data_IF_564264435476
#
_entry.id   IF_564264435476
#
_cell.length_a   1.000
_cell.length_b   1.000
_cell.length_c   1.000
_cell.angle_alpha   90.00
_cell.angle_beta   90.00
_cell.angle_gamma   90.00
#
_symmetry.space_group_name_H-M   'P 1'
#
loop_
_entity.id
_entity.type
_entity.pdbx_description
1 polymer ?
#
# COMPACT_ATOMS: atom_id res chain seq x y z
N UNK A 1 14.44 -5.11 12.12
CA UNK A 1 13.41 -4.04 12.53
C UNK A 1 12.36 -4.55 13.19
N UNK A 2 12.22 -2.87 13.48
CA UNK A 2 11.16 -3.00 14.58
C UNK A 2 10.02 -1.85 14.44
N UNK A 3 8.75 -1.75 14.71
CA UNK A 3 7.70 -0.81 15.17
C UNK A 3 7.04 -0.97 16.45
N UNK A 4 6.51 0.28 16.41
CA UNK A 4 5.63 0.31 17.70
C UNK A 4 4.22 1.63 17.27
N UNK A 5 3.16 1.37 18.01
CA UNK A 5 2.31 2.28 17.71
C UNK A 5 2.10 3.33 18.62
N UNK A 6 3.60 3.61 19.46
CA UNK A 6 3.55 4.50 20.72
C UNK A 6 4.29 5.57 19.40
N UNK A 7 3.44 7.08 20.05
CA UNK A 7 4.09 8.45 18.86
C UNK A 7 3.35 8.89 17.42
N UNK A 8 2.01 8.06 17.52
CA UNK A 8 1.79 8.10 16.26
C UNK A 8 1.90 6.77 15.33
N UNK A 9 3.07 6.13 15.81
CA UNK A 9 3.42 4.62 14.95
C UNK A 9 4.86 5.10 14.43
N UNK A 10 5.65 4.24 15.08
CA UNK A 10 7.47 4.68 14.66
C UNK A 10 7.70 3.52 13.84
N UNK A 11 8.42 3.32 12.89
CA UNK A 11 9.25 2.22 12.29
C UNK A 11 10.85 2.60 12.46
N UNK A 12 11.27 1.31 12.80
CA UNK A 12 13.22 1.56 13.01
C UNK A 12 13.54 0.56 11.99
N UNK A 13 14.59 0.53 11.68
CA UNK A 13 15.18 -0.06 10.65
C UNK A 13 16.56 0.29 11.17
N UNK A 14 17.10 -1.50 11.20
CA UNK A 14 18.81 -1.39 11.97
C UNK A 14 19.70 -2.20 10.86
N UNK A 15 20.17 -1.16 10.67
CA UNK A 15 21.23 -1.59 8.77
C UNK A 15 22.73 -1.24 9.89
N UNK A 16 24.18 -2.30 9.07
CA UNK A 16 24.90 -2.35 9.92
C UNK A 16 25.94 -1.13 10.15
N UNK A 17 25.44 0.02 8.75
CA UNK A 17 26.72 1.58 9.63
C UNK A 17 25.57 2.42 9.45
N UNK A 18 23.96 2.19 10.25
CA UNK A 18 23.15 3.07 9.89
C UNK A 18 21.65 2.93 10.51
N UNK A 19 21.28 3.31 11.71
CA UNK A 19 19.82 3.12 11.83
C UNK A 19 19.00 4.26 10.91
N UNK A 20 17.84 3.65 10.94
CA UNK A 20 17.03 4.77 10.28
C UNK A 20 15.30 4.91 10.88
N UNK A 21 15.19 5.59 11.54
CA UNK A 21 13.93 6.17 12.43
C UNK A 21 12.70 6.74 11.05
N UNK A 22 11.61 6.12 11.07
CA UNK A 22 10.68 6.63 10.13
C UNK A 22 9.31 6.96 10.91
N UNK A 23 8.48 8.41 11.17
CA UNK A 23 7.43 8.19 11.95
C UNK A 23 7.13 9.78 11.43
N UNK A 24 6.09 10.49 12.61
CA UNK A 24 5.56 11.66 12.18
C UNK A 24 6.58 12.42 12.60
N UNK A 25 7.11 13.80 12.17
CA UNK A 25 7.26 14.67 12.42
C UNK A 25 7.43 15.56 13.66
N UNK A 26 5.59 15.34 13.82
CA UNK A 26 5.07 15.85 14.95
C UNK A 26 5.49 14.93 16.34
N UNK A 27 5.36 13.85 16.48
CA UNK A 27 6.24 12.65 17.47
C UNK A 27 7.23 13.71 18.60
N UNK A 28 6.62 13.70 19.84
CA UNK A 28 7.50 13.93 20.46
C UNK A 28 9.12 12.83 20.50
N UNK A 29 10.00 14.30 20.25
CA UNK A 29 11.62 13.58 20.14
C UNK A 29 12.14 13.20 18.95
N UNK A 30 10.85 13.47 17.89
CA UNK A 30 11.39 13.58 16.53
C UNK A 30 13.49 14.22 16.41
N UNK A 31 14.08 13.45 15.65
CA UNK A 31 15.49 13.61 15.19
C UNK A 31 16.21 14.44 16.82
N UNK A 32 16.49 13.35 17.72
CA UNK A 32 16.76 13.62 18.76
C UNK A 32 18.36 13.16 19.26
N UNK A 33 18.97 11.76 18.06
CA UNK A 33 20.25 11.77 18.21
C UNK A 33 21.22 12.43 16.95
N UNK A 34 22.04 12.50 17.27
CA UNK A 34 23.36 13.08 16.30
C UNK A 34 22.80 12.52 14.69
N UNK A 35 22.73 13.28 13.52
CA UNK A 35 22.33 13.30 12.24
C UNK A 35 23.57 11.53 11.39
N UNK A 36 24.11 11.15 12.20
CA UNK A 36 25.74 10.06 11.76
C UNK A 36 25.45 9.11 12.86
N UNK A 37 24.51 9.42 13.42
CA UNK A 37 24.52 7.82 14.67
C UNK A 37 23.09 7.37 13.72
N UNK A 38 22.22 7.98 13.82
CA UNK A 38 20.43 8.03 13.81
C UNK A 38 20.71 9.00 12.22
N UNK A 39 19.51 8.17 10.99
CA UNK A 39 18.68 9.08 10.49
C UNK A 39 17.48 9.01 10.58
N UNK A 40 17.05 10.39 10.25
CA UNK A 40 15.40 10.62 10.50
C UNK A 40 14.40 10.74 9.64
N UNK A 41 13.37 10.24 8.88
CA UNK A 41 12.68 10.11 8.14
C UNK A 41 11.45 10.99 8.36
N UNK A 42 10.64 11.59 7.88
CA UNK A 42 9.34 12.24 7.80
C UNK A 42 8.73 10.93 7.35
N UNK A 43 7.86 10.14 7.64
CA UNK A 43 6.86 9.56 7.32
C UNK A 43 5.69 10.23 6.01
N UNK A 44 5.63 11.30 6.33
CA UNK A 44 4.78 12.30 5.29
C UNK A 44 6.04 12.63 3.93
N UNK A 45 7.29 12.38 3.41
CA UNK A 45 7.83 12.19 3.18
C UNK A 45 8.04 11.66 1.71
N UNK A 46 6.76 10.42 1.20
CA UNK A 46 7.69 10.15 0.21
C UNK A 46 8.15 9.41 -0.72
N UNK A 47 8.59 10.61 -0.82
CA UNK A 47 9.87 10.29 -1.79
C UNK A 47 11.54 9.90 -0.68
N UNK A 48 12.08 10.99 0.09
CA UNK A 48 12.70 9.82 0.85
C UNK A 48 12.67 8.80 1.47
N UNK A 49 11.48 8.05 1.61
CA UNK A 49 11.22 6.84 2.57
C UNK A 49 11.04 5.97 1.49
N UNK A 50 10.69 6.37 0.19
CA UNK A 50 11.20 5.06 -1.49
C UNK A 50 12.31 5.06 -1.56
N UNK A 51 13.19 6.39 -1.74
CA UNK A 51 14.64 6.23 -1.88
C UNK A 51 15.38 5.58 -1.13
N UNK A 52 15.23 5.44 0.87
CA UNK A 52 15.76 4.55 1.99
C UNK A 52 15.31 3.26 1.43
N UNK A 53 14.13 3.14 0.97
CA UNK A 53 13.62 1.43 1.08
C UNK A 53 14.10 0.65 -0.55
N UNK A 54 14.65 1.66 -1.48
CA UNK A 54 15.35 0.99 -2.37
C UNK A 54 16.78 0.85 -2.91
N UNK A 55 17.00 1.59 -1.89
CA UNK A 55 18.91 2.16 -1.67
C UNK A 55 19.34 1.04 -0.62
N UNK A 56 18.46 0.58 0.17
CA UNK A 56 18.39 -0.38 1.39
C UNK A 56 18.19 -2.17 0.68
N UNK A 57 17.63 -1.70 -0.37
CA UNK A 57 16.86 -3.08 -1.37
C UNK A 57 15.81 -4.01 -0.83
N UNK A 58 15.37 -3.22 0.32
CA UNK A 58 14.20 -3.92 1.08
C UNK A 58 13.14 -3.42 -0.18
N UNK A 59 12.83 -3.27 -1.13
CA UNK A 59 11.76 -3.34 -1.91
C UNK A 59 11.77 -3.93 -2.82
N UNK A 60 10.72 -4.46 -3.96
CA UNK A 60 10.94 -5.56 -5.67
C UNK A 60 10.14 -4.13 -6.18
N UNK A 61 10.81 -4.12 -6.95
CA UNK A 61 10.15 -2.56 -8.00
C UNK A 61 9.30 -3.52 -9.56
N UNK A 62 8.28 -2.45 -9.77
CA UNK A 62 7.62 -3.18 -10.87
C UNK A 62 7.99 -3.54 -11.85
N UNK A 63 7.77 -4.93 -12.53
CA UNK A 63 9.01 -5.90 -12.99
C UNK A 63 8.23 -6.81 -13.71
N UNK A 64 7.91 -7.37 -14.98
CA UNK A 64 6.48 -7.89 -15.72
C UNK A 64 6.43 -9.65 -14.83
N UNK A 65 7.78 -10.01 -14.25
CA UNK A 65 8.10 -11.53 -13.36
C UNK A 65 7.34 -12.12 -12.67
N UNK A 66 6.79 -10.63 -12.01
CA UNK A 66 6.12 -10.66 -10.36
C UNK A 66 4.87 -9.84 -10.44
N UNK A 67 4.38 -8.63 -11.48
CA UNK A 67 3.68 -8.32 -11.68
C UNK A 67 2.78 -8.69 -12.53
N UNK A 68 2.68 -9.71 -13.58
CA UNK A 68 1.84 -10.56 -14.60
C UNK A 68 1.39 -11.59 -13.77
N UNK A 69 2.21 -12.46 -13.11
CA UNK A 69 1.68 -13.17 -12.26
C UNK A 69 1.37 -13.43 -11.44
N UNK A 70 0.94 -12.12 -10.26
CA UNK A 70 0.60 -11.64 -9.14
C UNK A 70 -0.88 -11.13 -9.42
N UNK A 71 -1.36 -10.17 -10.38
CA UNK A 71 -2.38 -9.68 -9.97
C UNK A 71 -2.69 -8.26 -9.52
N UNK A 72 -1.41 -7.93 -8.97
CA UNK A 72 -0.95 -7.22 -8.01
C UNK A 72 -1.54 -6.08 -8.16
N UNK A 73 -1.55 -5.51 -9.80
CA UNK A 73 -1.61 -3.77 -9.98
C UNK A 73 -3.58 -3.75 -10.14
N UNK A 74 -4.29 -4.94 -10.76
CA UNK A 74 -5.55 -4.96 -10.63
C UNK A 74 -6.48 -5.23 -8.85
N UNK A 75 -5.60 -5.48 -7.66
CA UNK A 75 -6.00 -5.37 -7.07
C UNK A 75 -5.77 -4.05 -6.07
N UNK A 76 -4.76 -3.78 -6.30
CA UNK A 76 -4.59 -2.00 -6.37
C UNK A 76 -5.38 -1.25 -6.54
N UNK A 77 -5.75 -1.46 -8.03
CA UNK A 77 -7.04 -0.17 -8.50
C UNK A 77 -8.39 -1.13 -8.06
N UNK A 78 -8.61 -1.95 -7.96
CA UNK A 78 -9.90 -2.50 -6.98
C UNK A 78 -10.27 -1.45 -5.75
N UNK A 79 -9.14 -1.80 -5.35
CA UNK A 79 -9.18 -1.09 -3.27
C UNK A 79 -9.04 0.71 -4.04
N UNK A 80 -8.46 1.45 -5.10
CA UNK A 80 -8.36 2.28 -5.34
C UNK A 80 -9.93 2.95 -5.68
N UNK A 81 -10.93 2.21 -6.14
CA UNK A 81 -11.74 2.40 -6.93
C UNK A 81 -13.18 2.36 -5.63
N UNK A 82 -12.69 1.02 -5.02
CA UNK A 82 -13.59 0.76 -3.83
C UNK A 82 -13.71 1.95 -2.87
N UNK A 83 -12.95 2.84 -2.79
CA UNK A 83 -12.23 3.95 -2.04
C UNK A 83 -13.13 4.84 -2.42
N UNK A 84 -12.80 5.39 -3.86
CA UNK A 84 -13.58 6.74 -4.32
C UNK A 84 -15.07 6.01 -4.19
N UNK A 85 -15.66 4.87 -4.61
CA UNK A 85 -17.29 4.82 -4.37
C UNK A 85 -17.52 4.93 -2.87
N UNK A 86 -16.94 4.62 -2.06
CA UNK A 86 -17.10 4.70 -0.40
C UNK A 86 -16.83 6.55 -0.49
N UNK A 87 -16.32 7.29 -0.43
CA UNK A 87 -15.98 8.53 -0.43
C UNK A 87 -17.15 9.73 -1.51
N UNK A 88 -17.73 9.24 -2.49
CA UNK A 88 -18.69 9.37 -3.10
C UNK A 88 -20.00 9.46 -2.83
N UNK A 89 -20.30 7.82 -2.55
CA UNK A 89 -21.52 7.07 -2.48
C UNK A 89 -21.43 6.64 -1.03
N UNK A 90 -21.42 7.59 0.12
CA UNK A 90 -20.66 6.88 1.53
C UNK A 90 -22.12 5.79 2.39
N UNK A 91 -23.38 6.01 1.84
CA UNK A 91 -24.03 5.07 1.41
C UNK A 91 -24.86 3.94 1.22
N UNK A 92 -24.11 3.60 0.09
CA UNK A 92 -23.81 2.59 -1.41
C UNK A 92 -24.04 1.59 -0.36
N UNK A 93 -24.92 0.29 -0.77
CA UNK A 93 -24.85 -0.70 -0.48
C UNK A 93 -23.97 -1.63 -1.48
N UNK A 94 -22.62 -2.09 -0.63
CA UNK A 94 -21.49 -3.05 -2.05
C UNK A 94 -21.55 -4.58 -1.85
N UNK A 95 -22.47 -4.92 -1.10
CA UNK A 95 -22.84 -6.64 -1.11
C UNK A 95 -22.72 -7.11 -1.86
N UNK A 96 -22.84 -6.98 -3.27
CA UNK A 96 -23.33 -7.54 -4.67
C UNK A 96 -22.30 -6.92 -5.36
N UNK A 97 -21.30 -6.17 -5.15
CA UNK A 97 -20.56 -5.23 -5.72
C UNK A 97 -19.29 -6.46 -7.28
N UNK A 98 -19.75 -6.99 -8.24
CA UNK A 98 -19.18 -7.70 -8.78
C UNK A 98 -18.03 -6.76 -9.78
N UNK A 99 -17.23 -7.17 -10.84
CA UNK A 99 -16.05 -6.42 -11.82
C UNK A 99 -16.91 -5.83 -12.86
N UNK A 100 -17.76 -6.38 -12.84
CA UNK A 100 -18.69 -5.56 -14.30
C UNK A 100 -19.63 -4.54 -14.06
N UNK A 101 -19.85 -4.44 -12.67
CA UNK A 101 -20.44 -3.29 -11.65
C UNK A 101 -19.44 -2.28 -11.65
N UNK A 102 -17.98 -2.73 -10.90
CA UNK A 102 -17.37 -1.86 -10.88
C UNK A 102 -16.57 -1.05 -12.12
N UNK A 103 -16.85 -1.82 -13.64
CA UNK A 103 -16.31 -0.97 -14.29
C UNK A 103 -17.32 -0.34 -15.27
N UNK A 104 -19.02 -0.35 -14.87
CA UNK A 104 -19.85 0.36 -15.14
C UNK A 104 -19.79 1.53 -13.90
N UNK A 105 -19.38 1.77 -12.86
CA UNK A 105 -19.31 2.68 -12.32
C UNK A 105 -17.97 3.56 -12.57
N UNK A 106 -16.97 2.58 -13.18
CA UNK A 106 -15.90 3.53 -13.36
C UNK A 106 -16.47 4.62 -14.99
N UNK A 107 -16.40 3.92 -15.59
CA UNK A 107 -17.70 4.73 -16.73
C UNK A 107 -18.56 5.60 -16.19
N UNK A 108 -19.36 5.63 -15.54
CA UNK A 108 -20.12 6.30 -14.77
C UNK A 108 -19.32 7.47 -14.31
N UNK A 109 -18.35 7.47 -13.91
CA UNK A 109 -17.31 8.79 -12.98
C UNK A 109 -16.09 8.82 -13.19
N UNK A 110 -15.83 9.04 -15.14
CA UNK A 110 -14.45 9.47 -15.57
C UNK A 110 -14.12 10.55 -14.82
N UNK A 111 -14.95 11.54 -14.70
CA UNK A 111 -14.04 13.37 -14.39
C UNK A 111 -13.84 13.08 -12.90
N UNK A 112 -14.25 11.58 -11.44
CA UNK A 112 -14.02 11.73 -10.34
C UNK A 112 -12.49 10.82 -10.85
N UNK A 113 -12.47 9.67 -11.26
CA UNK A 113 -11.52 8.69 -11.80
C UNK A 113 -10.16 9.77 -12.29
N UNK A 114 -10.52 10.20 -13.07
CA UNK A 114 -9.47 11.19 -13.40
C UNK A 114 -8.46 12.48 -12.94
N UNK A 115 -9.76 12.57 -11.95
CA UNK A 115 -9.15 14.22 -10.87
C UNK A 115 -8.43 13.27 -9.38
N UNK A 116 -8.59 12.30 -9.19
CA UNK A 116 -7.77 11.17 -8.12
C UNK A 116 -6.49 10.40 -9.05
N UNK A 117 -6.76 10.19 -10.18
CA UNK A 117 -5.56 9.99 -11.09
C UNK A 117 -5.09 8.60 -10.20
N UNK A 118 -5.12 7.78 -9.60
CA UNK A 118 -4.60 6.72 -9.24
C UNK A 118 -5.06 5.14 -9.91
N UNK A 119 -6.16 5.44 -10.57
CA UNK A 119 -6.62 4.28 -11.50
C UNK A 119 -5.96 5.00 -12.55
N UNK A 120 -6.46 5.74 -13.16
CA UNK A 120 -6.05 5.92 -14.55
C UNK A 120 -4.08 5.71 -15.01
N UNK A 121 -3.41 5.65 -13.32
CA UNK A 121 -2.23 5.24 -13.39
C UNK A 121 -2.09 3.99 -13.32
N UNK A 122 -2.41 3.45 -12.56
CA UNK A 122 -1.83 1.91 -12.23
C UNK A 122 -2.34 1.10 -13.52
N UNK A 123 -3.28 1.76 -14.25
CA UNK A 123 -3.86 1.36 -15.67
C UNK A 123 -2.79 1.48 -16.86
N UNK A 124 -2.06 2.76 -16.87
CA UNK A 124 -0.83 3.06 -17.50
C UNK A 124 0.31 2.13 -16.95
N UNK A 125 1.10 2.15 -15.79
CA UNK A 125 1.53 1.19 -15.39
C UNK A 125 1.87 -0.30 -15.90
N UNK A 126 0.35 -0.95 -15.27
CA UNK A 126 0.09 -2.06 -16.32
C UNK A 126 0.58 -2.25 -17.51
N UNK A 127 0.19 -1.38 -18.74
CA UNK A 127 0.15 -1.62 -19.93
C UNK A 127 1.91 -1.55 -20.42
N UNK A 128 2.68 -0.11 -19.46
CA UNK A 128 4.02 -0.25 -19.45
C UNK A 128 4.99 -1.16 -19.55
N UNK A 129 4.20 -1.63 -18.25
CA UNK A 129 4.99 -3.14 -18.18
C UNK A 129 5.02 -4.27 -18.47
N UNK A 130 3.37 -4.22 -19.52
CA UNK A 130 2.89 -5.40 -20.14
C UNK A 130 4.16 -5.25 -21.67
N UNK A 131 4.18 -3.66 -21.96
CA UNK A 131 5.03 -3.51 -23.30
C UNK A 131 6.77 -3.69 -23.34
N UNK A 132 7.58 -2.70 -21.68
CA UNK A 132 8.63 -3.09 -21.95
C UNK A 132 9.24 -3.91 -20.58
N UNK A 133 7.88 -4.63 -19.94
CA UNK A 133 9.02 -5.40 -18.95
C UNK A 133 9.09 -4.83 -17.53
N UNK A 134 9.03 -3.60 -17.67
CA UNK A 134 9.20 -2.30 -16.93
C UNK A 134 8.80 -1.69 -16.37
N UNK A 135 8.18 -0.50 -15.41
CA UNK A 135 7.85 1.06 -15.46
C UNK A 135 9.13 1.50 -14.98
N UNK A 136 9.16 3.06 -15.51
CA UNK A 136 10.17 4.39 -15.16
C UNK A 136 10.33 4.58 -14.04
N UNK A 137 10.21 3.75 -12.57
CA UNK A 137 9.83 4.31 -11.54
C UNK A 137 10.40 5.76 -10.92
N UNK A 138 11.82 6.00 -11.54
CA UNK A 138 12.08 7.75 -11.26
C UNK A 138 11.30 8.87 -11.76
N UNK A 139 10.00 8.39 -13.24
CA UNK A 139 9.28 9.52 -13.72
C UNK A 139 7.68 9.51 -12.80
N UNK A 140 7.93 8.41 -12.12
CA UNK A 140 6.25 8.08 -11.12
C UNK A 140 6.57 9.20 -10.10
N UNK A 141 5.23 9.54 -9.74
CA UNK A 141 5.18 10.62 -8.45
C UNK A 141 5.38 10.10 -7.07
N UNK A 142 6.07 10.63 -6.13
CA UNK A 142 6.44 9.64 -4.98
C UNK A 142 5.54 8.65 -4.29
N UNK A 143 4.41 9.66 -3.92
CA UNK A 143 3.04 9.18 -3.19
C UNK A 143 2.76 7.47 -4.41
N UNK A 144 2.46 7.74 -5.32
CA UNK A 144 2.28 6.90 -6.43
C UNK A 144 3.58 5.61 -6.77
N UNK A 145 4.16 5.93 -6.51
CA UNK A 145 5.64 4.64 -6.43
C UNK A 145 4.97 3.51 -5.49
N UNK A 146 4.25 4.12 -4.59
CA UNK A 146 3.79 3.00 -3.30
C UNK A 146 2.91 2.25 -3.70
N UNK A 147 1.88 2.44 -4.63
CA UNK A 147 0.96 1.66 -5.23
C UNK A 147 1.42 0.43 -6.30
N UNK A 148 2.72 0.78 -6.84
CA UNK A 148 3.15 -0.41 -7.74
C UNK A 148 4.66 -1.13 -7.27
N UNK A 149 4.92 -0.90 -5.83
CA UNK A 149 5.76 -1.51 -5.24
C UNK A 149 5.48 -3.06 -4.22
N UNK A 150 6.54 -3.39 -3.79
CA UNK A 150 6.01 -4.45 -2.72
C UNK A 150 7.15 -4.92 -1.58
N UNK A 151 7.14 -5.22 -0.77
CA UNK A 151 8.64 -5.66 -0.01
C UNK A 151 9.09 -6.49 -0.48
N UNK A 152 10.70 -6.45 -0.71
CA UNK A 152 11.37 -7.90 -1.70
C UNK A 152 11.00 -8.98 -0.64
N UNK A 153 10.58 -10.09 -1.15
CA UNK A 153 10.29 -11.28 -0.40
C UNK A 153 11.08 -12.07 0.79
N UNK A 154 12.35 -11.91 0.21
CA UNK A 154 13.40 -12.61 0.68
C UNK A 154 14.12 -12.11 1.77
N UNK A 155 13.54 -10.65 1.78
CA UNK A 155 14.28 -9.41 2.52
C UNK A 155 13.70 -9.64 4.08
N UNK A 156 14.63 -10.22 5.56
CA UNK A 156 14.45 -10.09 6.42
C UNK A 156 13.49 -9.36 7.19
N UNK A 157 13.47 -7.90 6.65
CA UNK A 157 12.51 -6.72 7.09
C UNK A 157 11.36 -6.69 6.11
N UNK A 158 10.85 -8.09 5.06
CA UNK A 158 9.99 -7.79 4.65
C UNK A 158 8.89 -7.78 4.54
N UNK A 159 8.24 -8.34 5.69
CA UNK A 159 6.79 -7.87 6.91
C UNK A 159 6.78 -6.49 7.52
N UNK A 160 7.82 -6.12 7.98
CA UNK A 160 7.66 -4.48 8.61
C UNK A 160 7.47 -3.75 7.58
N UNK A 161 8.38 -3.76 6.33
CA UNK A 161 7.91 -2.76 4.98
C UNK A 161 7.12 -3.25 4.23
N UNK A 162 6.30 -4.34 4.28
CA UNK A 162 4.90 -3.91 3.70
C UNK A 162 4.15 -3.50 4.74
N UNK A 163 4.23 -3.61 6.13
CA UNK A 163 2.99 -2.66 6.92
C UNK A 163 3.54 -1.49 6.75
N UNK A 164 4.78 -0.48 6.64
CA UNK A 164 5.51 0.93 5.84
C UNK A 164 4.40 0.98 4.87
N UNK A 165 4.87 0.56 4.14
CA UNK A 165 4.00 0.66 2.45
C UNK A 165 2.43 0.62 2.49
N UNK A 166 1.91 -0.05 3.32
CA UNK A 166 0.31 -0.05 4.10
C UNK A 166 0.59 1.12 4.57
N UNK A 167 0.80 2.04 5.26
CA UNK A 167 0.70 3.60 5.36
C UNK A 167 0.47 4.48 4.51
N UNK A 168 1.29 4.09 3.49
CA UNK A 168 1.14 5.80 2.14
C UNK A 168 0.14 4.55 1.26
N UNK A 169 -0.66 3.50 1.27
CA UNK A 169 -1.60 2.92 0.33
C UNK A 169 -3.11 2.83 1.52
N UNK A 170 -3.56 3.87 1.94
CA UNK A 170 -4.41 3.71 2.83
C UNK A 170 -5.69 3.38 2.42
N UNK A 171 -5.97 3.35 1.36
CA UNK A 171 -7.11 3.01 0.40
C UNK A 171 -7.31 1.33 0.37
N UNK A 172 -5.96 0.52 0.42
CA UNK A 172 -5.80 -0.76 -0.19
C UNK A 172 -6.28 -1.25 1.51
N UNK A 173 -7.63 -1.30 2.31
CA UNK A 173 -7.60 -2.26 3.91
C UNK A 173 -7.42 -3.63 3.12
N UNK A 174 -7.51 -4.18 3.11
CA UNK A 174 -6.62 -5.25 2.20
C UNK A 174 -5.32 -5.71 2.99
N UNK A 175 -4.54 -5.21 2.58
CA UNK A 175 -3.09 -4.96 2.71
C UNK A 175 -3.01 -4.52 3.83
N UNK A 176 -3.73 -3.28 4.36
CA UNK A 176 -3.64 -3.08 5.90
C UNK A 176 -3.81 -3.65 6.88
N UNK A 177 -5.07 -4.67 6.65
CA UNK A 177 -5.62 -5.87 7.26
C UNK A 177 -4.42 -7.05 7.80
N UNK A 178 -3.50 -7.47 6.40
CA UNK A 178 -2.86 -8.38 6.49
C UNK A 178 -1.15 -7.47 7.56
N UNK A 179 -0.76 -6.10 7.20
CA UNK A 179 0.13 -6.11 7.45
C UNK A 179 0.32 -4.88 8.26
N UNK A 180 -0.45 -4.06 8.46
CA UNK A 180 -0.86 -3.15 9.53
C UNK A 180 -2.20 -3.12 10.23
N UNK A 181 -2.25 -3.99 11.10
CA UNK A 181 -3.93 -4.10 12.11
C UNK A 181 -4.03 -2.89 12.98
N UNK A 182 -3.02 -2.93 13.38
CA UNK A 182 -3.11 -1.10 14.10
C UNK A 182 -3.74 -0.10 12.89
N UNK A 183 -2.95 0.35 12.17
CA UNK A 183 -3.34 1.14 11.16
C UNK A 183 -5.21 0.86 10.35
N UNK A 184 -5.13 -0.76 10.41
CA UNK A 184 -6.71 -1.19 10.03
C UNK A 184 -7.95 -0.79 10.78
N UNK A 185 -7.33 -1.19 12.20
CA UNK A 185 -8.82 -0.57 13.00
C UNK A 185 -8.81 0.45 13.45
N UNK A 186 -7.72 1.26 13.59
CA UNK A 186 -8.38 3.07 13.13
C UNK A 186 -8.88 3.47 12.59
N UNK A 187 -8.54 2.58 11.20
CA UNK A 187 -9.70 3.39 10.03
C UNK A 187 -11.05 2.97 9.96
N UNK A 188 -10.99 1.45 10.55
CA UNK A 188 -11.94 0.76 10.94
C UNK A 188 -13.16 1.10 11.90
N UNK A 189 -12.72 1.95 12.83
CA UNK A 189 -13.26 2.63 13.96
C UNK A 189 -14.11 3.88 13.04
N UNK A 190 -13.41 4.43 12.14
CA UNK A 190 -14.12 5.46 11.69
C UNK A 190 -15.22 5.36 10.66
N UNK A 191 -15.22 3.84 10.07
CA UNK A 191 -16.56 3.92 9.24
C UNK A 191 -17.35 3.57 9.09
N UNK A 192 -18.61 3.93 8.31
CA UNK A 192 -20.33 3.63 8.37
C UNK A 192 -20.16 2.27 8.51
N UNK A 193 -21.32 1.55 9.10
CA UNK A 193 -21.63 -0.02 8.74
C UNK A 193 -21.84 -0.80 8.13
N UNK A 194 -22.57 0.08 7.04
CA UNK A 194 -22.50 -0.47 5.80
C UNK A 194 -21.10 -0.84 4.95
N UNK A 195 -19.86 -0.05 5.03
CA UNK A 195 -18.90 -0.09 4.73
C UNK A 195 -18.01 -0.94 5.63
N UNK A 196 -18.20 -0.86 7.50
CA UNK A 196 -17.65 -2.46 7.46
C UNK A 196 -18.02 -3.56 7.26
N UNK A 197 -19.59 -3.29 6.89
CA UNK A 197 -19.96 -5.01 5.98
C UNK A 197 -19.16 -5.53 4.71
N UNK A 198 -19.27 -4.27 4.35
CA UNK A 198 -18.52 -4.70 3.20
C UNK A 198 -17.05 -4.87 3.24
N UNK A 199 -16.06 -3.98 4.11
CA UNK A 199 -14.42 -4.51 4.50
C UNK A 199 -14.52 -6.04 4.64
N UNK A 200 -15.50 -6.37 5.52
CA UNK A 200 -15.36 -7.62 6.05
C UNK A 200 -16.12 -8.53 4.75
N UNK A 201 -16.49 -8.27 4.00
CA UNK A 201 -17.10 -9.74 3.15
C UNK A 201 -16.08 -9.73 1.77
N UNK A 202 -15.19 -8.45 1.78
CA UNK A 202 -13.84 -8.49 0.90
C UNK A 202 -12.98 -9.01 1.24
N UNK A 203 -12.78 -9.31 2.65
CA UNK A 203 -11.69 -9.68 3.59
C UNK A 203 -12.09 -11.41 3.59
N UNK A 204 -13.25 -11.65 3.30
CA UNK A 204 -13.36 -13.07 3.43
C UNK A 204 -13.40 -13.70 2.21
N UNK A 205 -13.76 -12.90 1.20
CA UNK A 205 -13.73 -14.12 -0.29
C UNK A 205 -11.95 -13.53 -0.72
N UNK A 206 -11.66 -12.66 -0.13
CA UNK A 206 -9.83 -12.56 -0.84
C UNK A 206 -9.52 -13.12 0.51
N UNK A 207 -8.20 -12.66 1.32
CA UNK A 207 -7.55 -12.82 2.11
C UNK A 207 -7.57 -13.82 2.54
N UNK A 208 -8.64 -13.99 3.19
CA UNK A 208 -8.79 -14.70 4.35
C UNK A 208 -9.93 -15.88 3.98
N UNK A 209 -10.12 -16.15 2.76
CA UNK A 209 -10.08 -17.43 2.25
C UNK A 209 -9.39 -18.20 1.73
N UNK A 210 -8.16 -17.81 1.63
CA UNK A 210 -6.74 -18.55 1.73
C UNK A 210 -5.52 -17.57 2.03
N UNK A 211 -4.71 -17.26 3.21
CA UNK A 211 -4.33 -16.53 3.69
C UNK A 211 -2.80 -16.57 3.03
N UNK A 212 -2.50 -18.09 3.15
CA UNK A 212 -1.38 -18.56 2.40
C UNK A 212 -0.86 -18.33 0.56
N UNK A 213 -2.08 -18.54 0.20
CA UNK A 213 -2.11 -18.57 -1.35
C UNK A 213 -1.51 -16.82 -1.53
N UNK A 214 -3.28 -16.06 -1.16
CA UNK A 214 -3.05 -14.67 -0.79
C UNK A 214 -1.77 -14.04 -1.10
N UNK A 215 -0.77 -13.98 -0.11
CA UNK A 215 0.40 -13.75 0.63
C UNK A 215 1.28 -13.86 -0.40
N UNK A 216 1.31 -15.24 -1.39
CA UNK A 216 2.45 -15.78 -1.62
C UNK A 216 2.20 -15.12 -3.33
N UNK A 217 0.71 -14.95 -3.52
CA UNK A 217 0.54 -14.37 -5.23
C UNK A 217 0.84 -13.30 -5.12
N UNK A 218 0.98 -12.54 -4.09
CA UNK A 218 0.71 -10.90 -4.26
C UNK A 218 1.87 -9.82 -3.71
N UNK A 219 2.85 -11.00 -2.67
CA UNK A 219 3.61 -10.17 -2.19
C UNK A 219 5.01 -11.28 -2.28
N UNK A 220 4.63 -12.42 -2.61
CA UNK A 220 5.78 -13.61 -2.46
C UNK A 220 6.25 -14.05 -1.67
N UNK A 221 5.72 -14.07 -0.17
CA UNK A 221 5.77 -14.31 1.10
C UNK A 221 5.25 -16.14 1.63
N UNK A 222 6.15 -16.55 1.37
CA UNK A 222 6.08 -18.23 1.29
C UNK A 222 6.59 -18.22 2.95
N UNK A 223 5.25 -18.19 4.25
CA UNK A 223 6.12 -18.88 5.05
C UNK A 223 6.52 -20.17 5.97
#
# INVERSE_FOLDING_TARGET
AYWTSHFGGLYVFVDPDMTTVISDPAAPGFRRSRPWQVSYLSIRDADKVFKFLAATGRIELPRASWIESSGYLEHRAEMVVRALIRDAEPNRNLTDVDKVWLQTWIHGHTDLITKDGNFPFLNAAKREIAQYGHLKIEDVFPQQRFLVIRARPDHPDAWLTNQLISDFVPQDFVSRYVFNKPGFYRDYDGFSDAWRSHVVDVLKTTYLKDKAAFRTRLYGLTD
#
